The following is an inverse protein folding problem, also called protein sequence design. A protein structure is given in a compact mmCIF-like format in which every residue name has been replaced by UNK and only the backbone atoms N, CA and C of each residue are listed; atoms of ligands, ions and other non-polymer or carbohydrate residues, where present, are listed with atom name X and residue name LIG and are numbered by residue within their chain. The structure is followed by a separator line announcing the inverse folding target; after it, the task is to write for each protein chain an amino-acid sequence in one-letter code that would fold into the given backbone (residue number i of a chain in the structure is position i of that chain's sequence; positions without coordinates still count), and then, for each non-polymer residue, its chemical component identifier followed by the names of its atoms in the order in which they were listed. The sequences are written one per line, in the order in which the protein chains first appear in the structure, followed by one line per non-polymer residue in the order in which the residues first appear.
data_IF_405385975113
#
_entry.id   IF_405385975113
#
_cell.length_a   1.000
_cell.length_b   1.000
_cell.length_c   1.000
_cell.angle_alpha   90.00
_cell.angle_beta   90.00
_cell.angle_gamma   90.00
#
_symmetry.space_group_name_H-M   'P 1'
#
loop_
_entity.id
_entity.type
_entity.pdbx_description
1 polymer ?
#
# COMPACT_ATOMS: atom_id res chain seq x y z
N UNK A 1 28.24 -2.57 11.87
CA UNK A 1 27.10 -2.78 12.57
C UNK A 1 26.06 -3.56 12.02
N UNK A 2 25.49 -4.52 12.48
CA UNK A 2 24.15 -5.61 12.01
C UNK A 2 22.90 -5.32 11.91
N UNK A 3 22.26 -5.07 11.20
CA UNK A 3 21.19 -4.55 10.89
C UNK A 3 20.01 -5.36 11.69
N UNK A 4 19.07 -4.89 12.32
CA UNK A 4 18.48 -5.80 12.97
C UNK A 4 16.41 -6.24 12.34
N UNK A 5 16.31 -7.49 12.59
CA UNK A 5 15.05 -7.38 12.18
C UNK A 5 13.64 -5.96 12.40
N UNK A 6 14.26 -5.83 13.50
CA UNK A 6 12.65 -4.53 14.45
C UNK A 6 13.37 -3.23 13.65
N UNK A 7 15.00 -2.91 13.30
CA UNK A 7 14.67 -1.65 12.67
C UNK A 7 14.53 -1.73 11.07
N UNK A 8 14.45 -3.11 10.56
CA UNK A 8 13.96 -3.09 9.31
C UNK A 8 12.57 -2.88 9.06
N UNK A 9 11.66 -3.70 10.43
CA UNK A 9 10.06 -3.15 10.02
C UNK A 9 9.89 -1.99 10.49
N UNK A 10 10.36 -1.31 12.01
CA UNK A 10 9.89 -0.14 11.68
C UNK A 10 10.07 0.90 10.86
N UNK A 11 11.17 0.61 9.83
CA UNK A 11 11.19 1.82 8.82
C UNK A 11 9.87 0.79 7.61
N UNK A 12 9.45 0.05 7.39
CA UNK A 12 8.79 -0.17 6.34
C UNK A 12 7.48 -0.06 7.08
N UNK A 13 7.45 0.21 8.52
CA UNK A 13 5.83 0.37 8.88
C UNK A 13 5.82 1.88 8.81
N UNK A 14 6.88 2.69 9.09
CA UNK A 14 6.73 4.33 9.32
C UNK A 14 6.82 4.64 7.47
N UNK A 15 6.87 3.85 6.95
CA UNK A 15 7.30 4.35 5.56
C UNK A 15 6.07 3.95 4.88
N UNK A 16 4.96 3.01 5.09
CA UNK A 16 3.51 2.82 4.60
C UNK A 16 2.68 3.47 5.37
N UNK A 17 2.60 4.12 6.95
CA UNK A 17 1.73 4.84 7.07
C UNK A 17 2.13 6.26 7.06
N UNK A 18 3.27 7.03 6.75
CA UNK A 18 3.46 7.99 6.65
C UNK A 18 3.98 8.85 5.27
N UNK A 19 4.17 7.82 4.26
CA UNK A 19 4.35 8.02 2.66
C UNK A 19 3.42 7.32 1.40
N UNK A 20 3.37 6.02 2.01
CA UNK A 20 2.52 5.31 0.71
C UNK A 20 1.25 5.13 0.97
N UNK A 21 0.57 5.05 2.12
CA UNK A 21 -1.02 4.63 2.34
C UNK A 21 -1.51 5.92 3.28
N UNK A 22 -0.94 6.98 3.40
CA UNK A 22 -0.63 8.07 4.54
C UNK A 22 -2.39 8.72 4.04
N UNK A 23 -3.22 8.93 5.36
CA UNK A 23 -4.59 9.33 5.14
C UNK A 23 -4.16 10.76 4.68
N UNK A 24 -5.47 11.29 4.01
CA UNK A 24 -5.27 12.20 3.14
C UNK A 24 -4.83 12.19 1.56
N UNK A 25 -3.91 11.26 1.27
CA UNK A 25 -3.28 10.57 -0.30
C UNK A 25 -4.73 10.38 -0.72
N UNK A 26 -4.62 10.52 -2.01
CA UNK A 26 -5.48 10.21 -3.05
C UNK A 26 -5.06 8.63 -3.45
N UNK A 27 -6.87 7.70 -3.69
CA UNK A 27 -6.60 6.69 -3.52
C UNK A 27 -7.26 6.39 -5.37
N UNK A 28 -6.94 5.69 -6.18
CA UNK A 28 -7.64 5.54 -7.60
C UNK A 28 -8.48 4.60 -7.75
N UNK A 29 -9.30 4.32 -8.10
CA UNK A 29 -10.42 2.87 -8.25
C UNK A 29 -10.48 3.02 -9.42
N UNK A 30 -10.37 1.56 -9.59
CA UNK A 30 -10.79 0.50 -10.38
C UNK A 30 -11.54 -0.53 -10.64
N UNK A 31 -12.49 -1.29 -11.88
CA UNK A 31 -13.05 -2.20 -11.25
C UNK A 31 -12.38 -3.18 -11.94
N UNK A 32 -12.19 -4.63 -11.36
CA UNK A 32 -11.58 -5.72 -11.99
C UNK A 32 -12.73 -6.52 -12.26
N UNK A 33 -13.15 -7.32 -13.19
CA UNK A 33 -14.04 -7.98 -13.77
C UNK A 33 -13.99 -9.67 -13.29
N UNK A 34 -14.51 -9.93 -12.51
CA UNK A 34 -14.21 -11.86 -11.58
C UNK A 34 -14.29 -12.58 -12.99
N UNK A 35 -15.22 -12.46 -14.09
CA UNK A 35 -14.70 -13.65 -15.44
C UNK A 35 -14.41 -12.87 -15.93
N UNK A 36 -14.01 -12.17 -17.56
CA UNK A 36 -13.84 -11.62 -18.17
C UNK A 36 -14.84 -12.24 -19.34
N UNK A 37 -15.50 -13.19 -18.92
CA UNK A 37 -16.31 -13.80 -19.99
C UNK A 37 -17.92 -13.38 -19.50
N UNK A 38 -18.12 -13.14 -18.10
CA UNK A 38 -19.59 -12.71 -17.43
C UNK A 38 -19.46 -11.20 -17.02
N UNK A 39 -20.16 -10.58 -17.79
CA UNK A 39 -20.23 -8.65 -17.68
C UNK A 39 -21.14 -8.60 -16.95
N UNK A 40 -21.25 -9.28 -15.55
CA UNK A 40 -22.60 -9.21 -14.63
C UNK A 40 -21.59 -9.16 -13.18
N UNK A 41 -20.58 -8.98 -13.25
CA UNK A 41 -19.65 -9.20 -11.60
C UNK A 41 -18.48 -8.66 -11.55
N UNK A 42 -18.51 -6.89 -11.45
CA UNK A 42 -17.07 -6.72 -11.21
C UNK A 42 -17.04 -6.49 -9.35
N UNK A 43 -15.46 -5.98 -9.02
CA UNK A 43 -15.13 -5.49 -8.11
C UNK A 43 -14.58 -4.40 -8.18
N UNK A 44 -14.86 -3.77 -7.33
CA UNK A 44 -13.99 -1.96 -7.75
C UNK A 44 -12.54 -2.47 -5.80
N UNK A 45 -11.53 -1.77 -6.83
CA UNK A 45 -10.35 -1.74 -5.79
C UNK A 45 -9.82 -0.73 -5.83
N UNK A 46 -8.86 -0.69 -4.90
CA UNK A 46 -7.93 1.20 -4.83
C UNK A 46 -6.98 0.74 -5.52
N UNK A 47 -5.85 1.46 -5.37
CA UNK A 47 -4.22 1.98 -5.48
C UNK A 47 -4.06 3.30 -5.46
N UNK A 48 -2.57 3.25 -4.37
CA UNK A 48 -2.03 4.77 -3.98
C UNK A 48 -1.24 5.49 -5.15
N UNK A 49 -1.42 4.45 -6.62
CA UNK A 49 -0.85 5.34 -7.63
C UNK A 49 -1.91 4.96 -8.72
N UNK A 50 -1.78 5.82 -9.49
CA UNK A 50 -2.23 5.87 -10.97
C UNK A 50 -2.07 4.36 -11.91
N UNK A 51 -2.77 3.44 -12.14
CA UNK A 51 -2.11 2.82 -13.36
C UNK A 51 -1.47 3.35 -14.80
N UNK A 52 -0.69 2.88 -15.38
CA UNK A 52 0.32 3.64 -16.52
C UNK A 52 -1.05 3.38 -18.06
N UNK A 53 -1.64 2.20 -17.60
CA UNK A 53 -2.04 1.42 -19.28
C UNK A 53 -4.31 2.17 -18.83
N UNK A 54 -4.36 2.30 -18.05
CA UNK A 54 -5.31 2.16 -17.28
C UNK A 54 -6.17 3.57 -16.53
N UNK A 55 -7.44 4.29 -17.38
CA UNK A 55 -8.08 5.15 -16.53
C UNK A 55 -9.01 4.65 -15.15
N UNK A 56 -8.47 5.62 -14.34
CA UNK A 56 -9.80 5.17 -12.72
C UNK A 56 -10.93 5.28 -12.75
N UNK A 57 -11.38 4.88 -12.28
CA UNK A 57 -13.00 5.28 -12.27
C UNK A 57 -13.15 6.44 -11.88
N UNK A 58 -12.62 6.76 -10.23
CA UNK A 58 -13.05 7.42 -9.63
C UNK A 58 -11.47 7.97 -8.92
N UNK A 59 -11.42 9.14 -8.36
CA UNK A 59 -10.18 8.96 -7.36
C UNK A 59 -10.42 9.69 -5.88
N UNK A 60 -10.96 8.91 -4.71
CA UNK A 60 -10.90 9.03 -3.01
C UNK A 60 -9.82 9.33 -2.58
N UNK A 61 -10.36 9.73 -1.12
CA UNK A 61 -9.39 9.74 -0.11
C UNK A 61 -8.90 9.18 1.03
N UNK A 62 -7.63 8.36 0.92
CA UNK A 62 -7.42 7.38 2.31
C UNK A 62 -8.02 8.13 3.59
N UNK A 63 -8.91 7.63 4.49
CA UNK A 63 -9.30 8.41 5.78
C UNK A 63 -8.20 7.43 6.84
N UNK A 64 -8.13 6.01 6.44
CA UNK A 64 -7.34 5.62 7.87
C UNK A 64 -6.63 4.61 7.56
N UNK A 65 -5.44 3.88 7.59
CA UNK A 65 -4.33 2.77 7.74
C UNK A 65 -4.18 2.41 8.90
N UNK A 66 -3.96 0.95 8.86
CA UNK A 66 -3.89 -0.11 9.97
C UNK A 66 -2.65 -0.89 9.45
N UNK A 67 -1.80 -1.08 10.66
CA UNK A 67 -0.80 -2.52 9.99
C UNK A 67 -1.60 -3.29 11.08
N UNK A 68 -1.77 -4.53 10.37
CA UNK A 68 -1.47 -5.80 11.07
C UNK A 68 -0.16 -6.66 11.02
N UNK A 69 0.43 -6.55 10.11
CA UNK A 69 1.30 -7.16 10.14
C UNK A 69 2.58 -7.34 9.76
N UNK A 70 4.11 -7.17 10.08
CA UNK A 70 5.06 -6.51 9.44
C UNK A 70 6.14 -7.75 9.63
N UNK A 71 6.49 -8.82 8.60
CA UNK A 71 7.07 -9.73 7.83
C UNK A 71 8.30 -9.31 7.29
N UNK A 72 9.73 -9.79 7.53
CA UNK A 72 11.14 -9.73 6.99
C UNK A 72 11.26 -11.07 6.11
N UNK A 73 10.96 -10.92 4.89
CA UNK A 73 10.74 -12.01 3.86
C UNK A 73 12.43 -12.22 3.13
N UNK A 74 13.42 -10.91 3.04
CA UNK A 74 14.46 -11.51 2.60
C UNK A 74 15.42 -10.38 3.04
N UNK A 75 16.94 -11.06 3.12
CA UNK A 75 17.90 -10.21 3.75
C UNK A 75 19.06 -10.77 2.62
N UNK A 76 19.49 -10.00 2.08
CA UNK A 76 20.54 -9.89 1.29
C UNK A 76 21.82 -9.09 2.29
N UNK A 77 22.58 -9.76 3.25
CA UNK A 77 23.85 -8.60 3.57
C UNK A 77 24.57 -8.11 2.93
N UNK A 78 25.10 -9.26 1.87
CA UNK A 78 26.06 -8.77 0.92
C UNK A 78 25.74 -7.61 0.42
N UNK A 79 24.87 -6.93 -0.78
CA UNK A 79 23.99 -6.20 -1.33
C UNK A 79 23.70 -5.07 -0.30
N UNK A 80 23.25 -5.11 0.82
CA UNK A 80 22.68 -4.33 1.85
C UNK A 80 20.99 -3.86 1.19
N UNK A 81 20.64 -5.24 0.43
CA UNK A 81 19.20 -5.35 0.29
C UNK A 81 17.99 -5.86 1.32
N UNK A 82 17.01 -5.99 1.55
CA UNK A 82 16.40 -6.03 2.21
C UNK A 82 14.67 -5.87 1.80
N UNK A 83 13.94 -6.83 1.62
CA UNK A 83 12.46 -7.05 1.91
C UNK A 83 11.69 -7.07 3.02
N UNK A 84 10.56 -6.70 3.07
CA UNK A 84 9.90 -6.40 4.34
C UNK A 84 8.30 -6.29 3.54
N UNK A 85 7.46 -7.31 4.00
CA UNK A 85 6.13 -7.73 3.49
C UNK A 85 5.55 -6.82 4.76
N UNK A 86 4.49 -5.67 4.55
CA UNK A 86 3.95 -4.97 5.38
C UNK A 86 2.55 -5.70 4.93
N UNK A 87 1.67 -6.30 5.51
CA UNK A 87 -0.02 -6.54 5.71
C UNK A 87 -0.79 -5.19 6.38
N UNK A 88 -1.31 -4.41 5.78
CA UNK A 88 -1.89 -3.65 6.52
C UNK A 88 -3.48 -3.21 6.00
N UNK A 89 -4.35 -2.96 6.83
CA UNK A 89 -6.01 -2.44 5.99
C UNK A 89 -5.82 -0.86 5.95
N UNK A 90 -5.99 -0.61 5.09
CA UNK A 90 -6.61 0.62 4.18
C UNK A 90 -8.03 1.32 4.15
N UNK A 91 -8.32 1.92 4.49
CA UNK A 91 -9.84 2.34 4.47
C UNK A 91 -9.57 3.68 3.66
N UNK A 92 -10.98 3.77 2.70
CA UNK A 92 -10.69 4.78 1.92
C UNK A 92 -12.60 5.67 1.80
N UNK A 93 -12.22 6.93 2.15
CA UNK A 93 -13.41 7.23 1.71
C UNK A 93 -14.12 8.33 0.75
N UNK A 94 -15.60 8.59 0.30
CA UNK A 94 -15.54 9.04 -0.89
C UNK A 94 -15.97 10.29 -0.51
N UNK A 95 -15.46 10.95 -1.61
CA UNK A 95 -15.12 12.89 -1.36
C UNK A 95 -17.03 13.13 -1.00
N UNK A 96 -17.58 14.05 -0.35
CA UNK A 96 -18.56 14.55 -0.22
C UNK A 96 -19.74 14.63 -1.32
N UNK A 97 -19.05 14.92 -2.56
CA UNK A 97 -19.89 15.31 -3.82
C UNK A 97 -20.53 14.04 -4.88
N UNK A 98 -20.54 12.85 -3.98
CA UNK A 98 -21.04 11.73 -4.99
C UNK A 98 -22.37 11.82 -3.87
N UNK A 99 -23.38 11.46 -4.31
CA UNK A 99 -24.90 10.78 -3.73
C UNK A 99 -25.07 9.35 -3.54
N UNK A 100 -23.79 8.74 -3.30
CA UNK A 100 -23.76 7.58 -2.65
C UNK A 100 -24.63 7.40 -0.92
N UNK A 101 -25.26 6.39 -1.11
CA UNK A 101 -25.92 5.68 0.11
C UNK A 101 -25.20 5.88 0.88
N UNK A 102 -25.28 6.04 2.43
CA UNK A 102 -24.60 5.97 3.67
C UNK A 102 -23.94 4.37 3.77
N UNK A 103 -23.13 4.16 2.94
CA UNK A 103 -22.36 2.83 3.58
C UNK A 103 -21.14 3.45 4.12
N UNK A 104 -21.01 2.70 4.92
CA UNK A 104 -19.29 3.21 5.89
C UNK A 104 -18.65 2.72 5.25
N UNK A 105 -17.31 3.15 4.80
CA UNK A 105 -16.27 3.14 4.08
C UNK A 105 -15.49 1.95 4.50
N UNK A 106 -15.36 0.73 3.88
CA UNK A 106 -15.52 -0.47 4.50
C UNK A 106 -13.09 -0.75 4.26
N UNK A 107 -12.87 -1.44 5.43
CA UNK A 107 -11.35 -1.15 5.46
C UNK A 107 -10.71 -2.34 4.18
N UNK A 108 -9.83 -2.17 3.43
CA UNK A 108 -9.42 -3.56 2.01
C UNK A 108 -7.80 -3.56 2.97
N UNK A 109 -7.78 -5.20 2.90
CA UNK A 109 -6.85 -5.79 3.09
C UNK A 109 -5.26 -5.59 1.91
N UNK A 110 -4.52 -4.97 2.02
CA UNK A 110 -3.70 -4.84 1.45
C UNK A 110 -1.99 -5.87 1.74
N UNK A 111 -1.01 -6.20 0.74
CA UNK A 111 -0.11 -6.51 1.17
C UNK A 111 0.90 -5.27 0.29
N UNK A 112 1.82 -5.08 1.13
CA UNK A 112 2.95 -3.90 0.38
C UNK A 112 4.21 -4.77 0.47
N UNK A 113 5.30 -5.12 -0.27
CA UNK A 113 6.55 -5.61 -0.49
C UNK A 113 6.70 -3.97 -0.30
N UNK A 114 7.90 -3.66 1.01
CA UNK A 114 9.20 -2.47 0.94
C UNK A 114 10.22 -3.21 0.65
N UNK A 115 11.04 -2.53 -0.27
CA UNK A 115 12.52 -2.82 -0.43
C UNK A 115 13.10 -1.67 -0.17
N UNK A 116 14.08 -2.14 0.64
CA UNK A 116 15.07 -1.14 1.90
C UNK A 116 16.46 -1.89 1.85
N UNK A 117 17.28 -0.46 1.27
CA UNK A 117 18.89 -0.50 1.01
C UNK A 117 19.22 0.26 2.56
N UNK A 118 20.56 0.64 2.71
CA UNK A 118 21.65 1.32 3.25
C UNK A 118 22.31 2.43 2.57
N UNK A 119 22.38 3.50 2.87
CA UNK A 119 23.36 4.25 2.20
C UNK A 119 24.52 4.30 2.67
N UNK A 120 25.45 5.07 2.41
CA UNK A 120 26.79 5.28 2.13
C UNK A 120 27.49 5.81 3.94
N UNK A 121 25.68 5.96 4.61
CA UNK A 121 26.72 6.18 6.28
C UNK A 121 25.49 5.35 7.01
N UNK A 122 25.38 4.61 6.42
CA UNK A 122 24.99 2.96 7.52
C UNK A 122 23.42 3.44 7.14
N UNK A 123 22.59 4.46 7.10
CA UNK A 123 21.12 4.59 6.98
C UNK A 123 20.64 3.63 6.44
N UNK A 124 19.14 2.97 7.38
CA UNK A 124 18.50 2.52 6.16
C UNK A 124 17.71 3.47 5.48
N UNK A 125 17.19 3.30 4.20
CA UNK A 125 15.88 3.96 3.45
C UNK A 125 15.23 2.79 2.37
N UNK A 126 13.99 3.85 1.94
CA UNK A 126 12.86 3.11 1.36
C UNK A 126 13.65 3.31 0.03
N UNK A 127 13.96 1.94 -0.94
CA UNK A 127 14.72 2.14 -2.19
C UNK A 127 12.94 1.81 -2.88
N UNK A 128 11.98 1.20 -2.56
CA UNK A 128 10.89 1.35 -3.56
C UNK A 128 9.87 0.71 -2.58
N UNK A 129 8.26 0.52 -2.91
CA UNK A 129 7.37 -0.34 -2.63
C UNK A 129 5.97 -0.54 -3.29
N UNK A 130 5.65 -1.76 -3.84
CA UNK A 130 4.49 -2.55 -4.73
C UNK A 130 3.68 -3.29 -3.92
N UNK A 131 2.68 -3.36 -4.96
CA UNK A 131 1.41 -4.53 -4.09
C UNK A 131 1.36 -5.68 -4.85
#
# INVERSE_FOLDING_TARGET
MMITDQQLKDVAENYVLNEYARPGLTAYIYEDADDPADDTTYHTYATEWPKPDEDALSSWEIIDTEIQLVTVEERNEEEKEYEVVVEALVTIGYSEDEEKEDEDPEPQERIISVYIGVDSNGQLFVANAEE
#
